data_IF_252498347046
#
_entry.id   IF_252498347046
#
_cell.length_a   1.000
_cell.length_b   1.000
_cell.length_c   1.000
_cell.angle_alpha   90.00
_cell.angle_beta   90.00
_cell.angle_gamma   90.00
#
_symmetry.space_group_name_H-M   'P 1'
#
loop_
_entity.id
_entity.type
_entity.pdbx_description
1 polymer ?
#
# COMPACT_ATOMS: atom_id res chain seq x y z
N UNK A 1 -5.18 1.42 19.46
CA UNK A 1 -6.53 0.70 18.98
C UNK A 1 -5.78 0.71 17.54
N UNK A 2 -5.43 1.54 16.47
CA UNK A 2 -5.05 1.10 15.56
C UNK A 2 -4.01 -0.11 15.44
N UNK A 3 -2.83 0.10 16.24
CA UNK A 3 -1.67 -1.15 16.11
C UNK A 3 -2.07 -2.42 15.84
N UNK A 4 -2.98 -2.34 17.18
CA UNK A 4 -3.55 -4.10 17.44
C UNK A 4 -4.46 -4.26 16.11
N UNK A 5 -4.84 -3.62 15.02
CA UNK A 5 -5.76 -4.14 13.78
C UNK A 5 -4.60 -4.25 13.32
N UNK A 6 -3.29 -3.29 12.42
CA UNK A 6 -2.72 -4.10 12.18
C UNK A 6 -1.71 -5.16 12.40
N UNK A 7 -2.10 -5.96 13.14
CA UNK A 7 -1.60 -6.85 13.80
C UNK A 7 -2.51 -7.97 13.09
N UNK A 8 -3.46 -7.98 12.88
CA UNK A 8 -5.04 -8.57 12.57
C UNK A 8 -4.80 -8.53 10.99
N UNK A 9 -4.03 -7.70 9.63
CA UNK A 9 -3.78 -7.55 9.05
C UNK A 9 -5.07 -6.58 8.21
N UNK A 10 -5.65 -5.41 9.27
CA UNK A 10 -7.17 -5.02 8.73
C UNK A 10 -6.25 -3.16 8.69
N UNK A 11 -6.70 -3.15 7.34
CA UNK A 11 -6.11 -1.52 7.28
C UNK A 11 -7.44 -1.09 6.09
N UNK A 12 -7.00 0.80 6.52
CA UNK A 12 -7.92 1.54 6.57
C UNK A 12 -7.40 2.06 5.24
N UNK A 13 -8.14 2.96 4.06
CA UNK A 13 -7.93 3.46 3.27
C UNK A 13 -6.81 4.54 3.18
N UNK A 14 -6.75 5.53 4.62
CA UNK A 14 -5.36 6.12 4.81
C UNK A 14 -3.75 5.61 5.05
N UNK A 15 -3.72 3.89 5.19
CA UNK A 15 -3.17 3.33 5.64
C UNK A 15 -2.28 2.83 4.40
N UNK A 16 -3.62 2.67 3.14
CA UNK A 16 -3.35 2.46 1.64
C UNK A 16 -3.13 3.60 1.13
N UNK A 17 -3.64 4.75 1.03
CA UNK A 17 -3.09 5.72 0.61
C UNK A 17 -1.24 6.20 1.18
N UNK A 18 -0.98 5.67 2.17
CA UNK A 18 0.37 6.40 2.55
C UNK A 18 1.25 5.14 2.10
N UNK A 19 0.81 3.89 1.68
CA UNK A 19 1.63 2.53 1.72
C UNK A 19 2.14 3.37 -0.04
N UNK A 20 1.12 3.89 -0.76
CA UNK A 20 1.29 3.45 -2.21
C UNK A 20 2.11 5.77 -2.79
N UNK A 21 2.15 5.93 -1.51
CA UNK A 21 2.04 7.99 -1.48
C UNK A 21 1.23 8.56 -1.86
N UNK A 22 0.07 8.14 -2.48
CA UNK A 22 -1.00 8.21 -3.21
C UNK A 22 -1.56 10.14 -2.80
N UNK A 23 -1.79 11.12 -3.87
CA UNK A 23 -1.74 12.43 -3.26
C UNK A 23 -3.28 12.77 -2.52
N UNK A 24 -3.34 12.88 -1.68
CA UNK A 24 -5.23 13.34 -0.81
C UNK A 24 -5.70 13.70 -1.70
N UNK A 25 -7.34 13.36 -1.54
CA UNK A 25 -7.96 14.16 -2.31
C UNK A 25 -8.18 15.41 -2.11
N UNK A 26 -8.03 16.21 -1.36
CA UNK A 26 -7.85 18.12 -1.41
C UNK A 26 -7.02 18.39 -1.69
N UNK A 27 -5.67 17.63 -1.84
CA UNK A 27 -4.89 18.11 -3.16
C UNK A 27 -5.21 17.90 -4.84
N UNK A 28 -5.98 16.79 -4.87
CA UNK A 28 -6.34 16.67 -6.34
C UNK A 28 -7.55 17.74 -6.22
N UNK A 29 -8.25 18.06 -5.17
CA UNK A 29 -9.56 18.69 -5.89
C UNK A 29 -8.54 20.57 -6.10
N UNK A 30 -8.19 20.79 -5.31
CA UNK A 30 -6.68 22.05 -5.58
C UNK A 30 -6.47 22.26 -6.85
N UNK A 31 -6.43 21.09 -7.40
CA UNK A 31 -5.17 21.13 -8.91
C UNK A 31 -6.16 21.00 -10.07
N UNK A 32 -7.69 20.93 -9.33
CA UNK A 32 -8.82 20.82 -10.57
C UNK A 32 -9.34 19.81 -10.81
N UNK A 33 -8.73 18.42 -9.88
CA UNK A 33 -9.14 17.28 -10.04
C UNK A 33 -10.37 17.17 -9.39
N UNK A 34 -11.44 17.51 -9.10
CA UNK A 34 -12.90 17.75 -8.19
C UNK A 34 -13.21 15.39 -8.30
N UNK A 35 -12.29 14.82 -7.80
CA UNK A 35 -13.25 13.26 -8.10
C UNK A 35 -13.68 12.96 -6.30
N UNK A 36 -15.04 12.65 -6.73
CA UNK A 36 -15.73 12.25 -5.98
C UNK A 36 -15.14 11.22 -4.82
N UNK A 37 -15.79 11.19 -3.53
CA UNK A 37 -15.21 10.65 -2.56
C UNK A 37 -14.82 9.09 -2.66
N UNK A 38 -16.16 8.41 -3.33
CA UNK A 38 -16.62 7.17 -3.86
C UNK A 38 -15.14 6.62 -4.64
N UNK A 39 -14.98 7.18 -6.02
CA UNK A 39 -14.23 7.89 -7.23
C UNK A 39 -12.56 7.40 -6.78
N UNK A 40 -12.16 8.46 -6.10
CA UNK A 40 -11.33 8.43 -4.66
C UNK A 40 -10.77 7.11 -4.52
N UNK A 41 -11.55 6.53 -3.25
CA UNK A 41 -11.56 5.23 -2.80
C UNK A 41 -11.45 4.01 -3.41
N UNK A 42 -11.99 3.73 -4.78
CA UNK A 42 -12.28 3.19 -5.73
C UNK A 42 -10.71 2.57 -6.51
N UNK A 43 -10.34 3.64 -6.80
CA UNK A 43 -9.41 4.17 -7.69
C UNK A 43 -7.97 3.55 -6.47
N UNK A 44 -7.93 4.07 -5.46
CA UNK A 44 -6.84 3.90 -4.33
C UNK A 44 -6.43 2.47 -3.85
N UNK A 45 -8.31 1.90 -3.87
CA UNK A 45 -8.01 0.24 -3.45
C UNK A 45 -7.68 -0.51 -4.79
N UNK A 46 -7.96 -0.16 -5.60
CA UNK A 46 -7.89 -0.76 -7.08
C UNK A 46 -6.31 -0.75 -6.74
N UNK A 47 -5.76 0.35 -7.11
CA UNK A 47 -4.05 0.18 -6.98
C UNK A 47 -3.76 -0.15 -6.43
N UNK A 48 -3.79 -0.44 -4.55
CA UNK A 48 -3.30 -1.07 -4.08
C UNK A 48 -3.48 -2.63 -3.88
N UNK A 49 -4.37 -3.00 -4.46
CA UNK A 49 -4.79 -4.25 -5.20
C UNK A 49 -3.85 -4.86 -6.03
N UNK A 50 -3.21 -3.79 -7.03
CA UNK A 50 -2.61 -4.21 -8.26
C UNK A 50 -0.98 -4.15 -7.67
N UNK A 51 -0.91 -3.18 -6.47
CA UNK A 51 0.52 -3.67 -6.24
C UNK A 51 0.96 -4.76 -5.09
N UNK A 52 0.19 -4.95 -4.58
CA UNK A 52 0.04 -6.06 -3.23
C UNK A 52 0.12 -7.57 -4.18
N UNK A 53 -1.04 -7.16 -5.42
CA UNK A 53 -0.90 -8.54 -6.21
C UNK A 53 0.37 -9.00 -6.97
N UNK A 54 1.19 -7.71 -7.25
CA UNK A 54 2.23 -8.26 -7.70
C UNK A 54 3.79 -8.87 -6.85
N UNK A 55 3.31 -8.90 -5.68
CA UNK A 55 3.73 -9.63 -4.70
C UNK A 55 2.75 -10.86 -3.96
N UNK A 56 2.16 -11.25 -4.46
CA UNK A 56 1.26 -12.10 -4.39
C UNK A 56 0.51 -12.41 -3.45
N UNK A 57 0.20 -11.14 -2.90
CA UNK A 57 -0.61 -10.42 -1.98
C UNK A 57 -2.70 -10.37 -2.60
N UNK A 58 -3.34 -10.47 -1.66
CA UNK A 58 -4.57 -10.10 -2.21
C UNK A 58 -4.71 -8.68 -0.87
N UNK A 59 -5.65 -8.20 -1.78
CA UNK A 59 -6.79 -6.86 -0.82
C UNK A 59 -7.69 -7.29 -0.69
N UNK A 60 -8.97 -7.57 0.21
CA UNK A 60 -9.76 -7.65 0.17
C UNK A 60 -10.80 -6.77 1.10
N UNK A 61 -12.38 -5.93 0.21
CA UNK A 61 -12.58 -4.83 1.37
C UNK A 61 -13.46 -5.81 2.06
N UNK A 62 -13.76 -5.52 3.40
CA UNK A 62 -14.35 -6.17 4.29
C UNK A 62 -15.33 -5.12 5.00
N UNK A 63 -15.13 -3.97 4.73
CA UNK A 63 -16.62 -3.06 5.31
C UNK A 63 -16.16 -1.45 4.72
N UNK A 64 -16.52 -0.44 5.25
CA UNK A 64 -16.52 0.82 5.07
C UNK A 64 -14.82 1.35 5.70
N UNK A 65 -14.20 1.36 4.24
CA UNK A 65 -12.81 2.04 4.53
C UNK A 65 -11.94 0.62 5.34
N UNK A 66 -12.43 -0.42 5.28
CA UNK A 66 -11.45 -1.89 5.86
C UNK A 66 -11.49 -2.47 4.58
N UNK A 67 -9.81 -2.82 4.52
CA UNK A 67 -9.14 -3.76 3.84
C UNK A 67 -8.34 -5.14 4.39
N UNK A 68 -8.56 -5.84 4.10
CA UNK A 68 -8.13 -7.31 4.28
C UNK A 68 -6.86 -7.36 3.70
N UNK A 69 -5.55 -7.97 4.16
CA UNK A 69 -4.53 -8.80 3.39
C UNK A 69 -4.42 -10.55 3.65
N UNK A 70 -4.44 -11.06 2.68
CA UNK A 70 -4.47 -12.32 2.66
C UNK A 70 -3.54 -12.72 1.17
N UNK A 71 -2.90 -14.15 1.55
CA UNK A 71 -2.75 -14.63 0.76
C UNK A 71 -3.38 -14.62 -0.82
N UNK A 72 -2.90 -14.79 -1.98
CA UNK A 72 -3.21 -14.98 -3.46
C UNK A 72 -3.30 -16.42 -3.45
N UNK A 73 -4.35 -17.22 -4.78
CA UNK A 73 -3.79 -18.73 -4.63
C UNK A 73 -2.50 -18.69 -5.39
N UNK A 74 -1.65 -19.64 -4.67
CA UNK A 74 -0.32 -20.29 -4.75
C UNK A 74 0.94 -19.74 -4.34
N UNK A 75 0.37 -18.78 -3.70
CA UNK A 75 1.07 -17.60 -3.34
C UNK A 75 2.13 -18.03 -2.05
N UNK A 76 3.21 -17.53 -1.49
CA UNK A 76 3.52 -18.12 -0.13
C UNK A 76 3.55 -16.57 0.80
N UNK A 77 3.36 -16.97 1.75
CA UNK A 77 3.67 -15.23 2.80
C UNK A 77 5.25 -14.94 2.95
N UNK A 78 6.10 -16.28 3.55
CA UNK A 78 7.57 -15.88 3.00
C UNK A 78 7.90 -14.97 1.89
N UNK A 79 7.57 -15.62 0.82
CA UNK A 79 8.21 -15.16 -0.56
C UNK A 79 7.79 -13.62 -0.50
N UNK A 80 6.34 -13.12 -0.04
CA UNK A 80 6.28 -12.13 -0.22
C UNK A 80 6.60 -10.93 1.13
N UNK A 81 7.21 -11.53 2.15
CA UNK A 81 7.88 -10.60 3.44
C UNK A 81 9.16 -10.65 3.14
N UNK A 82 9.85 -11.65 2.16
CA UNK A 82 10.70 -11.44 1.43
C UNK A 82 11.29 -10.45 0.94
N UNK A 83 10.16 -10.36 -0.19
CA UNK A 83 10.45 -9.35 -1.21
C UNK A 83 10.00 -7.80 -0.49
N UNK A 84 9.10 -7.99 0.42
CA UNK A 84 8.56 -6.33 1.15
C UNK A 84 9.46 -5.93 1.89
N UNK A 85 9.92 -6.35 2.98
CA UNK A 85 11.58 -6.24 3.76
C UNK A 85 12.59 -6.16 2.10
N UNK A 86 12.75 -6.83 1.37
CA UNK A 86 13.67 -6.01 0.53
C UNK A 86 13.85 -4.44 -0.04
N UNK A 87 12.29 -4.30 -0.51
CA UNK A 87 11.94 -2.87 -0.87
C UNK A 87 12.51 -1.98 0.37
N UNK A 88 11.64 -2.52 1.56
CA UNK A 88 11.94 -1.39 2.64
C UNK A 88 13.71 -1.35 3.08
N UNK A 89 14.54 -2.29 2.79
CA UNK A 89 15.84 -2.43 2.94
C UNK A 89 16.73 -1.66 2.29
N UNK A 90 16.08 -1.78 0.68
CA UNK A 90 16.64 -0.35 -0.54
C UNK A 90 15.81 1.11 0.25
N UNK A 91 14.60 1.54 0.48
CA UNK A 91 14.04 2.53 0.65
C UNK A 91 14.83 3.38 1.72
N UNK A 92 15.70 2.75 2.83
CA UNK A 92 16.23 2.70 3.95
C UNK A 92 17.84 2.78 3.65
N UNK A 93 18.09 2.69 2.34
CA UNK A 93 19.71 2.35 2.02
C UNK A 93 20.70 2.03 2.95
N UNK A 94 20.52 0.43 2.97
CA UNK A 94 20.76 -0.40 4.03
C UNK A 94 21.11 -1.60 3.14
N UNK A 95 21.82 -2.33 3.82
CA UNK A 95 22.74 -3.88 2.94
C UNK A 95 21.74 -4.75 3.13
N UNK A 96 21.00 -5.40 2.18
CA UNK A 96 20.33 -6.64 2.04
C UNK A 96 20.79 -7.39 2.80
N UNK A 97 19.48 -7.85 3.55
CA UNK A 97 19.36 -9.49 4.35
C UNK A 97 19.35 -10.55 3.53
N UNK A 98 20.34 -11.39 3.57
CA UNK A 98 20.60 -12.86 2.49
C UNK A 98 19.65 -14.06 2.81
N UNK A 99 19.27 -13.99 4.19
CA UNK A 99 18.79 -15.25 4.76
C UNK A 99 17.08 -14.91 4.60
N UNK A 100 15.64 -15.56 4.56
CA UNK A 100 14.43 -15.38 4.95
C UNK A 100 14.24 -15.11 6.37
N UNK A 101 15.45 -16.61 6.98
CA UNK A 101 14.87 -16.21 8.76
C UNK A 101 14.94 -15.48 9.34
N UNK A 102 16.85 -14.85 8.85
CA UNK A 102 16.58 -13.14 9.51
C UNK A 102 15.92 -11.88 9.18
N UNK A 103 15.16 -11.87 8.42
CA UNK A 103 14.38 -10.68 8.39
C UNK A 103 12.90 -11.28 9.64
N UNK A 104 12.89 -12.14 10.18
CA UNK A 104 11.95 -12.94 11.45
C UNK A 104 12.69 -11.78 12.53
N UNK A 105 13.85 -11.90 12.48
CA UNK A 105 14.61 -11.53 13.47
C UNK A 105 15.22 -9.79 13.62
N UNK A 106 14.88 -8.77 12.79
CA UNK A 106 15.27 -8.11 12.37
C UNK A 106 14.55 -6.91 11.90
N UNK A 107 14.64 -5.27 12.66
CA UNK A 107 13.84 -4.42 11.91
C UNK A 107 14.99 -3.27 10.75
N UNK A 108 14.26 -3.22 10.11
CA UNK A 108 14.93 -2.22 8.66
C UNK A 108 15.37 -1.40 9.11
N UNK A 109 14.54 -0.02 9.94
CA UNK A 109 14.86 1.25 10.16
C UNK A 109 15.40 1.47 11.10
N UNK A 110 15.21 0.49 12.24
CA UNK A 110 16.05 0.81 13.40
C UNK A 110 17.44 0.23 13.57
N UNK A 111 17.75 -1.35 12.86
CA UNK A 111 18.42 -1.99 13.24
C UNK A 111 18.67 -3.22 14.41
N UNK A 112 17.53 -2.93 15.44
CA UNK A 112 17.12 -3.13 16.59
C UNK A 112 16.31 -4.79 16.15
N UNK A 113 16.23 -5.68 16.98
CA UNK A 113 15.82 -7.04 16.99
C UNK A 113 13.86 -6.74 16.97
N UNK A 114 13.51 -6.60 15.89
CA UNK A 114 12.07 -7.22 15.83
C UNK A 114 11.59 -8.49 15.56
N UNK A 115 11.10 -9.28 16.63
CA UNK A 115 11.02 -10.87 16.27
C UNK A 115 9.49 -10.82 15.94
N UNK A 116 9.66 -10.91 14.78
CA UNK A 116 8.10 -11.54 14.39
C UNK A 116 7.83 -12.71 14.38
N UNK A 117 6.62 -12.97 15.00
CA UNK A 117 6.53 -14.65 15.47
C UNK A 117 6.17 -15.28 13.88
N UNK A 118 6.04 -14.71 13.12
CA UNK A 118 5.87 -15.44 11.46
C UNK A 118 5.70 -14.30 10.79
N UNK A 119 6.14 -14.82 9.21
CA UNK A 119 6.04 -14.65 7.93
C UNK A 119 4.97 -13.58 7.70
N UNK A 120 3.48 -13.91 8.45
CA UNK A 120 2.38 -12.81 7.90
C UNK A 120 2.60 -11.68 8.83
N UNK A 121 3.28 -11.97 9.98
CA UNK A 121 3.30 -10.31 11.15
C UNK A 121 4.39 -9.70 9.87
N UNK A 122 5.32 -10.73 9.59
CA UNK A 122 6.35 -9.52 8.95
C UNK A 122 6.60 -8.97 7.43
N UNK A 123 5.04 -9.44 7.01
CA UNK A 123 4.65 -9.01 5.68
C UNK A 123 3.82 -7.87 6.63
N UNK A 124 2.85 -7.69 7.66
CA UNK A 124 2.52 -6.77 8.09
C UNK A 124 3.19 -5.50 8.70
N UNK A 125 4.05 -5.94 8.72
CA UNK A 125 5.20 -4.68 9.96
C UNK A 125 6.05 -4.17 8.22
N UNK A 126 6.44 -5.16 7.50
CA UNK A 126 7.06 -4.50 6.50
C UNK A 126 6.53 -3.66 5.49
N UNK A 127 4.80 -4.07 5.02
CA UNK A 127 3.83 -2.73 4.44
C UNK A 127 3.82 -1.58 5.40
N UNK A 128 4.11 -1.41 7.01
CA UNK A 128 3.79 -0.12 7.64
C UNK A 128 5.44 0.44 7.72
N UNK A 129 6.42 -0.63 7.14
CA UNK A 129 7.91 0.09 7.06
C UNK A 129 7.51 0.88 5.85
N UNK A 130 7.08 0.52 4.85
CA UNK A 130 7.08 1.15 3.72
C UNK A 130 5.66 2.51 3.81
N UNK A 131 5.12 2.73 4.15
CA UNK A 131 4.45 3.73 4.80
C UNK A 131 4.78 4.88 4.78
N UNK A 132 4.36 5.89 3.57
CA UNK A 132 5.19 7.56 3.44
C UNK A 132 3.95 8.31 4.01
N UNK A 133 4.39 9.64 3.85
CA UNK A 133 3.51 11.08 4.13
C UNK A 133 2.81 10.83 2.30
N UNK A 134 1.41 10.74 2.39
CA UNK A 134 0.76 11.25 1.50
C UNK A 134 1.25 12.72 0.47
N UNK A 135 1.52 12.52 -0.59
CA UNK A 135 1.72 13.36 -0.82
C UNK A 135 3.40 13.69 -1.34
N UNK A 136 4.24 12.90 -0.31
CA UNK A 136 5.24 13.44 0.25
C UNK A 136 6.02 13.06 -1.26
N UNK A 137 6.10 11.68 -2.17
CA UNK A 137 6.67 11.57 -3.09
C UNK A 137 5.77 11.56 -4.75
N UNK A 138 5.12 12.82 -4.53
CA UNK A 138 4.45 12.64 -6.31
C UNK A 138 5.02 12.08 -7.73
N UNK A 139 6.64 12.14 -7.88
CA UNK A 139 6.91 11.66 -8.63
C UNK A 139 7.32 10.09 -8.54
N UNK A 140 6.42 9.56 -7.79
CA UNK A 140 6.79 7.69 -7.68
C UNK A 140 5.79 7.52 -8.65
N UNK A 141 6.20 5.96 -9.41
CA UNK A 141 5.15 5.65 -10.33
C UNK A 141 3.90 5.71 -9.83
N UNK A 142 2.93 4.97 -8.38
CA UNK A 142 2.35 4.54 -8.18
C UNK A 142 1.09 6.39 -8.05
N UNK A 143 2.03 7.24 -7.66
CA UNK A 143 1.30 8.32 -7.54
C UNK A 143 0.91 8.94 -8.71
N UNK A 144 1.53 9.05 -9.53
CA UNK A 144 1.19 9.54 -11.19
C UNK A 144 0.49 8.65 -11.77
N UNK A 145 0.53 7.12 -11.70
CA UNK A 145 -0.40 6.16 -12.33
C UNK A 145 -2.13 6.79 -11.49
N UNK A 146 -1.83 6.49 -10.25
CA UNK A 146 -3.09 7.68 -9.60
C UNK A 146 -3.86 8.47 -10.18
N UNK A 147 -3.13 9.58 -10.28
CA UNK A 147 -3.43 10.97 -11.04
C UNK A 147 -4.21 10.80 -12.39
N UNK A 148 -3.63 9.78 -12.94
CA UNK A 148 -3.91 9.64 -14.76
C UNK A 148 -4.99 8.96 -14.74
N UNK A 149 -5.28 7.93 -13.11
CA UNK A 149 -6.39 7.05 -13.62
C UNK A 149 -7.90 7.98 -13.29
N UNK A 150 -7.56 9.36 -12.30
CA UNK A 150 -8.68 9.87 -12.26
C UNK A 150 -8.96 10.92 -13.07
N UNK A 151 -7.70 11.46 -13.40
CA UNK A 151 -8.32 12.58 -14.87
C UNK A 151 -9.21 11.65 -15.91
N UNK A 152 -8.64 10.85 -16.43
CA UNK A 152 -8.93 9.57 -17.13
C UNK A 152 -10.69 9.30 -16.82
N UNK A 153 -10.84 9.27 -15.63
CA UNK A 153 -12.28 8.86 -15.28
C UNK A 153 -13.10 10.05 -14.98
N UNK A 154 -12.83 10.97 -14.92
CA UNK A 154 -13.27 12.27 -14.68
C UNK A 154 -13.67 12.84 -16.33
N UNK A 155 -13.02 12.71 -17.08
CA UNK A 155 -13.33 12.53 -18.80
C UNK A 155 -14.15 11.96 -19.44
N UNK A 156 -14.22 10.81 -18.48
CA UNK A 156 -15.17 10.01 -19.11
C UNK A 156 -16.79 10.21 -18.48
N UNK A 157 -16.76 10.27 -17.36
CA UNK A 157 -18.29 11.33 -16.55
C UNK A 157 -18.35 12.21 -17.33
N UNK A 158 -17.60 13.10 -17.72
CA UNK A 158 -18.02 14.44 -18.36
C UNK A 158 -18.46 14.30 -19.76
N UNK A 159 -18.07 13.04 -20.38
CA UNK A 159 -18.28 12.66 -21.55
C UNK A 159 -20.03 11.81 -21.63
N UNK A 160 -19.67 11.47 -20.77
CA UNK A 160 -21.60 10.44 -19.87
C UNK A 160 -22.60 11.82 -20.01
N UNK A 161 -21.95 12.78 -19.54
CA UNK A 161 -22.72 14.12 -19.43
C UNK A 161 -23.34 14.93 -20.07
N UNK A 162 -22.59 14.90 -21.32
CA UNK A 162 -22.77 15.68 -22.69
C UNK A 162 -23.38 15.11 -23.70
N UNK A 163 -23.85 13.64 -23.64
CA UNK A 163 -24.39 12.70 -24.25
C UNK A 163 -26.14 12.41 -23.68
#
# INVERSE_FOLDING_TARGET
>A
MAEKRNELGVFNLRQIVQWLGLPPRMQLVKEGLDASEELYRKLAARLASAHLGSVGLLLTQSGDDRYEVDLQPGAEWRDAAYYLGHQANLRAGRLVVNDPAEMLRRDVESGEPRAFADYRQAVLGHLSLLAVEPGGQEEQAPARAFRAAIEAALEVEKARHAA
#
